data_IF_308764813943
#
_entry.id   IF_308764813943
#
_cell.length_a   1.000
_cell.length_b   1.000
_cell.length_c   1.000
_cell.angle_alpha   90.00
_cell.angle_beta   90.00
_cell.angle_gamma   90.00
#
_symmetry.space_group_name_H-M   'P 1'
#
loop_
_entity.id
_entity.type
_entity.pdbx_description
1 polymer ?
#
# COMPACT_ATOMS: atom_id res chain seq x y z
N UNK A 1 -30.92 -2.52 78.51
CA UNK A 1 -31.66 -2.60 77.36
C UNK A 1 -30.99 -2.37 76.65
N UNK A 2 -30.77 -3.34 75.52
CA UNK A 2 -29.77 -3.57 74.65
C UNK A 2 -29.11 -2.36 74.21
N UNK A 3 -27.97 -2.94 73.25
CA UNK A 3 -26.90 -2.07 72.28
C UNK A 3 -27.99 -2.69 70.86
N UNK A 4 -28.25 -1.33 70.09
CA UNK A 4 -28.54 -1.88 68.60
C UNK A 4 -27.26 -1.73 67.88
N UNK A 5 -26.75 -2.94 67.63
CA UNK A 5 -25.90 -3.24 66.20
C UNK A 5 -26.19 -2.92 64.96
N UNK A 6 -25.69 -1.53 64.39
CA UNK A 6 -26.05 -1.28 63.06
C UNK A 6 -25.05 -2.24 61.99
N UNK A 7 -26.04 -3.20 61.57
CA UNK A 7 -25.75 -3.90 60.87
C UNK A 7 -25.40 -3.54 59.12
N UNK A 8 -24.04 -2.82 58.65
CA UNK A 8 -23.49 -2.53 57.41
C UNK A 8 -24.42 -3.86 56.64
N UNK A 9 -25.26 -3.67 55.53
CA UNK A 9 -25.80 -4.55 54.32
C UNK A 9 -24.91 -3.66 53.12
N UNK A 10 -23.57 -4.66 52.64
CA UNK A 10 -23.00 -4.40 51.96
C UNK A 10 -23.79 -5.02 50.26
N UNK A 11 -24.32 -3.95 50.08
CA UNK A 11 -24.60 -4.56 48.58
C UNK A 11 -23.72 -4.76 47.48
N UNK A 12 -23.09 -6.21 47.69
CA UNK A 12 -21.99 -6.48 46.22
C UNK A 12 -22.79 -6.04 44.96
N UNK A 13 -22.75 -5.02 44.32
CA UNK A 13 -22.89 -5.27 43.02
C UNK A 13 -22.16 -5.39 41.85
N UNK A 14 -23.06 -6.94 41.76
CA UNK A 14 -21.72 -7.69 40.96
C UNK A 14 -22.22 -6.63 39.32
N UNK A 15 -20.94 -7.14 38.53
CA UNK A 15 -21.00 -6.22 37.41
C UNK A 15 -21.92 -6.79 36.29
N UNK A 16 -22.87 -6.29 35.76
CA UNK A 16 -23.66 -6.89 34.09
C UNK A 16 -22.58 -7.29 33.51
N UNK A 17 -23.29 -8.74 32.89
CA UNK A 17 -22.28 -9.68 32.16
C UNK A 17 -21.63 -8.64 30.71
N UNK A 18 -22.90 -7.96 30.06
CA UNK A 18 -22.89 -7.39 28.44
C UNK A 18 -22.04 -5.97 28.73
N UNK A 19 -21.59 -5.47 30.15
CA UNK A 19 -20.70 -4.16 30.39
C UNK A 19 -18.89 -4.71 29.94
N UNK A 20 -18.54 -6.06 30.34
CA UNK A 20 -17.88 -6.81 30.31
C UNK A 20 -17.64 -6.89 29.03
N UNK A 21 -17.81 -7.77 27.77
CA UNK A 21 -18.03 -7.82 26.66
C UNK A 21 -17.26 -6.92 25.89
N UNK A 22 -18.59 -5.60 26.07
CA UNK A 22 -18.62 -4.48 25.33
C UNK A 22 -17.10 -3.66 25.64
N UNK A 23 -17.03 -3.93 26.68
CA UNK A 23 -15.16 -3.26 27.00
C UNK A 23 -13.84 -4.10 26.80
N UNK A 24 -14.32 -5.35 26.27
CA UNK A 24 -13.41 -6.08 25.99
C UNK A 24 -13.11 -6.42 24.59
N UNK A 25 -14.28 -5.91 23.64
CA UNK A 25 -14.37 -6.10 22.40
C UNK A 25 -13.43 -4.72 21.93
N UNK A 26 -13.93 -3.33 22.45
CA UNK A 26 -13.72 -1.83 22.19
C UNK A 26 -12.34 -1.67 22.63
N UNK A 27 -11.82 -2.49 23.82
CA UNK A 27 -9.84 -2.28 24.12
C UNK A 27 -9.15 -3.41 22.61
N UNK A 28 -9.36 -3.90 22.35
CA UNK A 28 -9.27 -5.18 21.37
C UNK A 28 -9.22 -4.30 20.10
N UNK A 29 -10.22 -3.68 19.83
CA UNK A 29 -10.59 -2.81 18.76
C UNK A 29 -9.49 -1.66 18.94
N UNK A 30 -8.89 -1.12 19.75
CA UNK A 30 -8.11 -0.21 19.98
C UNK A 30 -6.59 -0.66 19.37
N UNK A 31 -6.59 -1.60 20.48
CA UNK A 31 -5.28 -2.15 20.19
C UNK A 31 -4.80 -2.52 18.85
N UNK A 32 -5.89 -3.33 17.98
CA UNK A 32 -6.34 -3.90 16.44
C UNK A 32 -5.86 -2.58 15.52
N UNK A 33 -6.48 -1.38 16.16
CA UNK A 33 -6.51 0.07 15.11
C UNK A 33 -5.29 0.45 15.91
N UNK A 34 -4.30 0.78 16.81
CA UNK A 34 -3.24 0.78 16.84
C UNK A 34 -1.93 -0.08 16.37
N UNK A 35 -2.23 -0.75 15.83
CA UNK A 35 -1.42 -1.76 15.10
C UNK A 35 -1.65 -1.67 13.76
N UNK A 36 -2.71 -1.73 13.23
CA UNK A 36 -2.96 -1.40 11.59
C UNK A 36 -2.93 0.42 10.89
N UNK A 37 -2.70 1.15 12.33
CA UNK A 37 -3.03 2.47 11.34
C UNK A 37 -1.16 2.86 11.33
N UNK A 38 -0.20 2.55 11.79
CA UNK A 38 1.16 2.69 11.06
C UNK A 38 1.38 2.05 9.16
N UNK A 39 0.44 0.76 8.91
CA UNK A 39 0.66 -0.02 7.66
C UNK A 39 -0.33 1.38 6.80
N UNK A 40 -1.51 1.70 7.30
CA UNK A 40 -2.35 2.02 6.90
C UNK A 40 -1.73 3.68 6.39
N UNK A 41 -1.01 4.05 6.84
CA UNK A 41 -0.33 5.40 7.05
C UNK A 41 0.79 5.10 5.68
N UNK A 42 1.57 4.04 5.66
CA UNK A 42 2.23 3.78 4.49
C UNK A 42 1.80 3.50 3.37
N UNK A 43 0.65 2.59 3.42
CA UNK A 43 -0.31 2.70 1.77
C UNK A 43 -0.86 4.02 1.77
N UNK A 44 -1.40 4.70 2.54
CA UNK A 44 -1.70 6.28 2.02
C UNK A 44 -0.50 7.02 1.53
N UNK A 45 0.60 6.95 2.07
CA UNK A 45 2.06 7.97 1.44
C UNK A 45 2.03 7.53 0.11
N UNK A 46 2.00 5.84 0.01
CA UNK A 46 2.57 5.15 -1.18
C UNK A 46 1.75 5.59 -2.33
N UNK A 47 0.20 5.76 -1.96
CA UNK A 47 -0.92 5.99 -3.06
C UNK A 47 -0.78 7.31 -3.34
N UNK A 48 -0.41 8.69 -2.07
CA UNK A 48 -0.52 9.90 -2.77
C UNK A 48 0.78 10.28 -3.54
N UNK A 49 2.42 9.19 -3.19
CA UNK A 49 3.28 9.38 -4.26
C UNK A 49 2.88 8.92 -5.72
N UNK A 50 2.17 8.08 -5.41
CA UNK A 50 1.79 7.41 -7.00
C UNK A 50 0.58 8.71 -7.75
N UNK A 51 -0.21 9.63 -6.72
CA UNK A 51 -1.39 10.52 -7.61
C UNK A 51 -0.16 11.36 -8.15
N UNK A 52 1.22 11.36 -7.72
CA UNK A 52 2.25 13.04 -8.21
C UNK A 52 3.17 12.67 -9.07
N UNK A 53 2.95 11.03 -9.09
CA UNK A 53 4.37 10.76 -10.26
C UNK A 53 4.34 12.06 -11.18
N UNK A 54 3.84 12.32 -12.13
CA UNK A 54 4.73 12.78 -13.05
C UNK A 54 4.83 14.28 -12.51
N UNK A 55 4.51 15.03 -11.78
CA UNK A 55 5.16 15.90 -11.05
C UNK A 55 6.58 15.94 -10.35
N UNK A 56 6.64 14.60 -9.28
CA UNK A 56 7.53 14.23 -8.96
C UNK A 56 8.95 13.29 -9.98
N UNK A 57 8.27 12.99 -10.97
CA UNK A 57 9.10 13.13 -11.73
C UNK A 57 9.80 14.03 -12.62
N UNK A 58 8.90 15.07 -12.98
CA UNK A 58 9.63 16.45 -13.49
C UNK A 58 10.23 16.92 -12.90
N UNK A 59 10.14 17.14 -11.38
CA UNK A 59 10.81 17.70 -10.23
C UNK A 59 12.42 16.89 -10.02
N UNK A 60 12.54 15.30 -10.21
CA UNK A 60 13.51 14.70 -10.07
C UNK A 60 14.29 14.37 -11.22
N UNK A 61 13.82 14.48 -12.26
CA UNK A 61 14.53 14.14 -13.44
C UNK A 61 13.85 15.00 -14.74
N UNK A 62 13.92 16.53 -14.01
CA UNK A 62 13.80 17.52 -15.08
C UNK A 62 14.76 17.86 -15.93
N UNK A 63 16.06 17.54 -15.85
CA UNK A 63 17.23 17.20 -16.70
C UNK A 63 17.22 16.41 -17.46
N UNK A 64 16.58 15.11 -17.77
CA UNK A 64 16.66 14.07 -17.97
C UNK A 64 15.27 13.99 -19.09
N UNK A 65 14.09 14.32 -18.59
CA UNK A 65 13.04 14.75 -19.22
C UNK A 65 12.31 15.86 -20.60
N UNK A 66 13.30 16.93 -20.22
CA UNK A 66 13.04 18.15 -20.98
C UNK A 66 13.82 18.11 -21.68
N UNK A 67 14.33 18.78 -22.87
CA UNK A 67 15.02 19.04 -23.72
C UNK A 67 14.42 20.32 -24.37
N UNK A 68 15.98 20.97 -24.70
CA UNK A 68 15.72 22.43 -25.86
C UNK A 68 15.08 22.20 -27.49
N UNK A 69 13.99 22.74 -27.67
CA UNK A 69 13.26 22.14 -29.00
C UNK A 69 13.99 22.78 -29.76
N UNK A 70 14.61 21.80 -30.84
CA UNK A 70 15.18 21.99 -32.00
C UNK A 70 14.60 22.10 -33.08
N UNK A 71 14.53 22.40 -34.57
CA UNK A 71 14.26 22.62 -35.64
C UNK A 71 13.94 21.17 -36.71
N UNK A 72 14.79 20.05 -36.30
CA UNK A 72 14.74 18.56 -36.64
C UNK A 72 14.75 17.78 -35.79
N UNK A 73 14.22 16.56 -36.23
CA UNK A 73 14.02 15.21 -35.04
C UNK A 73 14.86 14.50 -35.94
N UNK A 74 15.85 14.07 -35.74
CA UNK A 74 16.59 12.72 -35.72
C UNK A 74 16.15 11.27 -35.99
N UNK A 75 16.27 10.48 -36.86
CA UNK A 75 15.36 9.23 -37.45
C UNK A 75 15.81 8.88 -35.71
N UNK A 76 14.88 7.97 -35.22
CA UNK A 76 14.60 6.81 -34.59
C UNK A 76 15.95 6.05 -34.24
N UNK A 77 16.05 5.73 -36.00
CA UNK A 77 17.44 4.04 -35.89
C UNK A 77 19.02 5.04 -35.50
N UNK A 78 18.94 6.49 -35.81
CA UNK A 78 19.58 7.27 -35.57
C UNK A 78 20.56 7.91 -33.67
N UNK A 79 19.04 7.88 -33.13
CA UNK A 79 18.72 8.01 -31.66
C UNK A 79 19.06 6.65 -30.91
N UNK A 80 18.59 5.15 -31.46
CA UNK A 80 18.71 3.96 -30.76
C UNK A 80 20.47 3.54 -31.20
N UNK A 81 21.06 3.85 -32.00
CA UNK A 81 22.31 3.88 -32.08
C UNK A 81 22.99 4.40 -31.34
N UNK A 82 22.89 5.22 -31.28
CA UNK A 82 23.54 6.69 -30.27
C UNK A 82 23.47 5.92 -28.73
N UNK A 83 22.60 5.23 -28.12
CA UNK A 83 21.97 4.61 -27.02
C UNK A 83 22.59 2.76 -27.07
N UNK A 84 23.00 2.39 -27.91
CA UNK A 84 23.59 1.03 -28.29
C UNK A 84 24.75 1.44 -28.19
N UNK A 85 25.55 2.45 -28.62
CA UNK A 85 26.95 2.81 -28.80
C UNK A 85 27.12 3.00 -27.30
N UNK A 86 26.63 3.40 -26.25
CA UNK A 86 26.76 4.27 -25.00
C UNK A 86 26.34 3.01 -24.26
N UNK A 87 25.69 1.75 -24.44
CA UNK A 87 25.32 0.49 -23.47
C UNK A 87 25.43 -0.56 -24.66
N UNK A 88 26.71 -0.69 -24.93
CA UNK A 88 27.40 -2.15 -25.28
C UNK A 88 27.15 -2.94 -24.25
N UNK A 89 25.90 -4.07 -25.26
CA UNK A 89 25.30 -5.58 -24.62
C UNK A 89 24.14 -5.26 -23.92
N UNK A 90 23.85 -4.31 -24.25
CA UNK A 90 22.42 -3.86 -23.63
C UNK A 90 21.38 -4.33 -24.50
N UNK A 91 20.18 -4.44 -24.43
CA UNK A 91 19.24 -5.25 -25.81
C UNK A 91 18.32 -3.93 -25.71
N UNK A 92 17.20 -3.10 -26.80
CA UNK A 92 16.91 -2.81 -26.71
C UNK A 92 15.38 -2.85 -26.85
N UNK A 93 14.38 -2.44 -25.78
CA UNK A 93 12.89 -3.73 -26.05
C UNK A 93 11.87 -2.80 -26.17
N UNK A 94 11.97 -1.22 -25.61
CA UNK A 94 11.10 -0.76 -26.12
C UNK A 94 11.51 1.11 -26.73
N UNK A 95 11.03 1.85 -27.27
CA UNK A 95 11.01 2.85 -27.66
C UNK A 95 10.33 3.51 -27.40
N UNK A 96 9.78 4.97 -26.34
CA UNK A 96 8.52 5.33 -26.06
C UNK A 96 9.09 7.04 -26.95
N UNK A 97 8.38 7.25 -28.02
CA UNK A 97 8.27 8.45 -28.38
C UNK A 97 8.37 9.77 -27.62
N UNK A 98 8.76 11.03 -27.70
CA UNK A 98 8.66 12.59 -27.38
C UNK A 98 7.16 12.67 -27.90
N UNK A 99 6.67 13.14 -26.50
CA UNK A 99 4.80 13.33 -26.60
C UNK A 99 4.66 14.69 -26.53
N UNK A 100 5.97 15.55 -26.59
CA UNK A 100 5.90 16.69 -26.79
C UNK A 100 7.52 17.09 -27.59
N UNK A 101 7.50 18.56 -27.98
CA UNK A 101 8.95 19.25 -28.35
C UNK A 101 10.06 19.75 -27.59
N UNK A 102 9.86 19.93 -26.21
CA UNK A 102 10.43 20.08 -24.95
C UNK A 102 10.57 18.40 -24.51
N UNK A 103 10.72 17.41 -25.12
CA UNK A 103 10.65 16.31 -24.73
C UNK A 103 11.55 15.75 -25.17
N UNK A 104 12.51 14.38 -24.17
CA UNK A 104 13.55 13.44 -24.81
C UNK A 104 12.30 12.17 -25.11
N UNK A 105 13.40 11.55 -25.88
CA UNK A 105 13.38 10.12 -26.34
C UNK A 105 13.27 9.22 -25.46
N UNK A 106 12.49 8.60 -25.17
CA UNK A 106 12.70 7.11 -23.99
C UNK A 106 13.37 6.03 -24.29
N UNK A 107 14.35 5.13 -24.47
CA UNK A 107 14.45 4.05 -24.87
C UNK A 107 14.57 2.98 -23.44
N UNK A 108 14.01 2.13 -23.72
CA UNK A 108 14.07 0.70 -22.73
C UNK A 108 14.92 -0.53 -22.83
N UNK A 109 16.15 -0.49 -21.98
CA UNK A 109 16.80 -1.24 -22.64
C UNK A 109 17.25 -2.09 -21.27
N UNK A 110 17.06 -3.52 -21.50
CA UNK A 110 17.42 -4.90 -20.77
C UNK A 110 18.90 -5.02 -20.77
N UNK A 111 19.41 -4.97 -19.44
CA UNK A 111 20.99 -5.07 -19.58
C UNK A 111 21.11 -6.79 -19.21
N UNK A 112 22.56 -7.04 -19.32
CA UNK A 112 23.20 -8.45 -19.15
C UNK A 112 22.55 -8.96 -17.86
N UNK A 113 22.80 -7.85 -16.94
CA UNK A 113 22.64 -8.23 -15.74
C UNK A 113 21.08 -7.83 -14.99
N UNK A 114 19.92 -8.79 -16.24
CA UNK A 114 18.67 -8.62 -16.30
C UNK A 114 17.76 -6.98 -16.08
N UNK A 115 18.65 -6.35 -15.58
CA UNK A 115 18.00 -4.62 -15.35
C UNK A 115 17.42 -4.18 -16.45
N UNK A 116 16.02 -3.52 -16.31
CA UNK A 116 15.91 -3.02 -16.75
C UNK A 116 16.27 -1.45 -16.74
N UNK A 117 16.24 -0.64 -17.78
CA UNK A 117 17.64 1.00 -17.37
C UNK A 117 16.32 1.51 -18.88
N UNK A 118 15.68 2.60 -18.12
CA UNK A 118 14.95 3.68 -19.09
C UNK A 118 15.86 4.86 -18.97
N UNK A 119 16.85 4.81 -20.64
CA UNK A 119 17.49 5.75 -21.09
C UNK A 119 16.83 6.70 -21.93
N UNK A 120 17.31 7.89 -21.71
CA UNK A 120 16.79 9.55 -22.46
C UNK A 120 17.48 9.85 -22.81
N UNK A 121 16.55 10.09 -24.69
CA UNK A 121 18.14 10.64 -25.68
C UNK A 121 16.86 12.00 -25.88
N UNK A 122 18.05 12.81 -26.44
CA UNK A 122 17.78 13.84 -27.28
C UNK A 122 17.59 14.11 -28.60
N UNK A 123 16.36 13.70 -29.06
CA UNK A 123 15.63 13.80 -30.26
C UNK A 123 16.13 14.45 -31.54
N UNK A 124 16.95 16.06 -30.93
CA UNK A 124 17.52 16.55 -31.61
C UNK A 124 18.78 16.54 -32.09
N UNK A 125 19.64 16.36 -31.13
CA UNK A 125 21.07 15.67 -31.70
C UNK A 125 21.74 14.44 -30.93
N UNK A 126 20.96 13.32 -30.97
CA UNK A 126 20.89 11.91 -30.74
C UNK A 126 22.03 12.02 -29.25
N UNK A 127 21.68 13.17 -28.56
CA UNK A 127 22.46 13.02 -26.96
C UNK A 127 22.26 12.46 -25.94
N UNK A 128 22.49 11.49 -25.51
CA UNK A 128 22.35 10.62 -23.88
C UNK A 128 22.22 11.58 -23.13
N UNK A 129 21.13 11.47 -22.41
CA UNK A 129 20.88 12.72 -21.17
C UNK A 129 21.47 11.98 -19.80
N UNK A 130 20.83 10.38 -20.00
CA UNK A 130 21.19 9.65 -18.90
C UNK A 130 20.28 8.37 -18.85
N UNK A 131 20.28 8.02 -17.40
CA UNK A 131 19.71 6.72 -17.46
C UNK A 131 18.73 6.50 -16.30
N UNK A 132 17.68 5.58 -16.23
CA UNK A 132 17.07 5.88 -14.84
C UNK A 132 16.69 4.04 -14.61
N UNK A 133 16.93 3.56 -13.75
CA UNK A 133 16.37 2.05 -12.85
C UNK A 133 15.02 2.63 -13.11
N UNK A 134 14.93 1.12 -14.10
CA UNK A 134 12.95 1.11 -13.79
C UNK A 134 12.47 0.36 -12.92
N UNK A 135 13.59 -0.49 -12.43
CA UNK A 135 13.28 -1.48 -11.47
C UNK A 135 13.34 -1.29 -9.99
N UNK A 136 14.75 0.12 -9.52
CA UNK A 136 15.27 0.06 -8.57
C UNK A 136 14.78 1.73 -8.31
N UNK A 137 13.57 2.40 -8.33
CA UNK A 137 13.74 3.68 -8.42
C UNK A 137 12.30 4.16 -6.66
N UNK A 138 12.25 5.22 -6.65
CA UNK A 138 11.16 5.20 -5.58
C UNK A 138 9.82 4.70 -6.02
N UNK A 139 9.45 5.06 -7.14
CA UNK A 139 8.19 4.59 -7.87
C UNK A 139 8.05 3.07 -7.63
N UNK A 140 8.83 2.43 -8.03
CA UNK A 140 9.10 1.04 -7.89
C UNK A 140 8.89 0.09 -6.89
N UNK A 141 9.98 1.57 -5.52
CA UNK A 141 9.75 0.71 -3.94
C UNK A 141 8.21 0.86 -3.63
N UNK A 142 7.72 2.34 -3.66
CA UNK A 142 6.55 2.40 -3.57
C UNK A 142 5.31 1.18 -3.84
N UNK A 143 5.49 1.64 -5.23
CA UNK A 143 3.99 0.14 -5.94
C UNK A 143 4.62 -1.40 -5.19
N UNK A 144 5.97 -1.56 -4.90
CA UNK A 144 6.09 -2.68 -4.48
C UNK A 144 5.26 -3.10 -3.19
N UNK A 145 6.06 -1.89 -2.24
CA UNK A 145 5.18 -1.69 -1.00
C UNK A 145 3.60 -1.70 -0.87
N UNK A 146 3.20 -0.62 -2.05
CA UNK A 146 1.61 -0.45 -1.70
C UNK A 146 1.11 -2.18 -2.26
N UNK A 147 1.52 -3.15 -3.21
CA UNK A 147 1.00 -4.04 -3.63
C UNK A 147 1.53 -4.96 -2.49
N UNK A 148 2.40 -5.18 -1.69
CA UNK A 148 2.75 -6.50 -1.25
C UNK A 148 2.14 -5.80 0.51
N UNK A 149 1.52 -4.93 0.85
CA UNK A 149 0.62 -4.80 1.97
C UNK A 149 -0.45 -4.85 1.87
N UNK A 150 -1.21 -4.64 0.49
CA UNK A 150 -2.58 -5.05 0.28
C UNK A 150 -2.38 -6.32 -0.19
N UNK A 151 -1.68 -7.07 -0.75
CA UNK A 151 -2.24 -8.29 -1.15
C UNK A 151 -1.07 -9.51 -1.08
N UNK A 152 -0.41 -8.84 0.49
CA UNK A 152 0.71 -9.91 0.86
C UNK A 152 0.30 -10.62 2.37
N UNK A 153 0.96 -11.58 3.21
CA UNK A 153 0.77 -12.11 4.05
C UNK A 153 -0.10 -10.90 5.22
N UNK A 154 0.33 -9.78 5.32
CA UNK A 154 -0.06 -8.78 5.98
C UNK A 154 -1.73 -8.60 5.75
N UNK A 155 -2.11 -8.29 4.36
CA UNK A 155 -3.73 -8.51 4.20
C UNK A 155 -4.48 -9.67 4.47
N UNK A 156 -3.85 -11.02 4.09
CA UNK A 156 -4.41 -12.14 4.78
C UNK A 156 -4.84 -12.63 5.98
N UNK A 157 -3.73 -11.75 7.07
CA UNK A 157 -4.05 -11.80 8.35
C UNK A 157 -4.71 -10.71 8.67
N UNK A 158 -5.22 -9.63 8.27
CA UNK A 158 -5.76 -8.85 8.48
C UNK A 158 -7.60 -9.10 8.18
N UNK A 159 -7.81 -9.78 6.54
CA UNK A 159 -9.06 -10.46 6.61
C UNK A 159 -9.14 -11.88 7.28
N UNK A 160 -7.95 -12.81 7.62
CA UNK A 160 -8.33 -13.73 9.03
C UNK A 160 -8.59 -13.11 9.79
N UNK A 161 -7.80 -12.60 10.60
CA UNK A 161 -8.40 -11.40 11.95
C UNK A 161 -9.77 -11.53 11.89
N UNK A 162 -10.29 -10.42 10.93
CA UNK A 162 -11.73 -10.14 10.38
C UNK A 162 -12.45 -11.16 10.56
N UNK A 163 -12.29 -12.29 9.47
CA UNK A 163 -12.80 -13.24 9.38
C UNK A 163 -13.56 -14.18 10.97
N UNK A 164 -12.20 -14.47 11.66
CA UNK A 164 -12.81 -14.92 12.66
C UNK A 164 -13.11 -14.31 14.07
N UNK A 165 -13.03 -12.95 13.89
CA UNK A 165 -14.22 -12.24 14.67
C UNK A 165 -15.14 -12.29 14.37
N UNK A 166 -15.65 -12.39 12.99
CA UNK A 166 -17.27 -11.93 12.38
C UNK A 166 -17.86 -13.36 12.56
N UNK A 167 -16.87 -14.34 13.00
CA UNK A 167 -17.21 -15.91 13.24
C UNK A 167 -18.07 -16.19 14.82
N UNK A 168 -16.97 -15.86 15.74
CA UNK A 168 -16.76 -15.45 17.06
C UNK A 168 -17.89 -14.95 17.29
N UNK A 169 -18.66 -13.65 17.09
CA UNK A 169 -19.77 -12.89 17.20
C UNK A 169 -21.23 -13.68 17.20
N UNK A 170 -21.35 -14.91 15.54
CA UNK A 170 -22.37 -14.89 15.42
C UNK A 170 -22.49 -16.90 16.07
N UNK A 171 -21.85 -17.29 16.64
CA UNK A 171 -22.00 -18.50 17.46
C UNK A 171 -22.10 -18.42 18.99
N UNK A 172 -22.25 -17.40 19.56
CA UNK A 172 -22.30 -17.12 20.97
C UNK A 172 -23.84 -16.70 21.09
N UNK A 173 -24.47 -16.25 19.92
CA UNK A 173 -25.76 -16.15 19.53
C UNK A 173 -27.11 -16.95 19.66
N UNK A 174 -26.65 -18.18 19.89
CA UNK A 174 -27.94 -19.51 19.33
C UNK A 174 -27.67 -20.18 20.00
N UNK A 175 -28.03 -20.24 21.80
CA UNK A 175 -28.12 -21.43 22.36
C UNK A 175 -29.50 -21.14 22.66
N UNK A 176 -30.41 -22.32 22.21
CA UNK A 176 -31.77 -22.25 22.58
C UNK A 176 -32.47 -22.17 23.86
N UNK A 177 -32.82 -21.15 24.81
CA UNK A 177 -33.60 -21.46 26.17
C UNK A 177 -34.64 -22.21 25.60
N UNK A 178 -34.11 -23.75 26.07
CA UNK A 178 -35.11 -24.59 26.06
C UNK A 178 -35.95 -24.42 27.37
N UNK A 179 -37.48 -23.78 27.64
CA UNK A 179 -37.99 -24.41 28.63
C UNK A 179 -38.79 -25.44 28.65
N UNK A 180 -38.02 -25.78 30.09
CA UNK A 180 -38.99 -26.93 30.57
C UNK A 180 -40.51 -26.75 31.11
N UNK A 181 -41.36 -27.52 30.55
CA UNK A 181 -42.82 -27.59 31.16
C UNK A 181 -43.22 -28.50 32.46
N UNK A 182 -43.23 -27.87 33.40
CA UNK A 182 -43.69 -28.70 34.59
C UNK A 182 -44.43 -27.70 35.57
N UNK A 183 -45.80 -27.67 35.93
CA UNK A 183 -46.57 -28.52 36.35
C UNK A 183 -47.39 -28.30 37.46
N UNK A 184 -48.57 -28.04 36.95
CA UNK A 184 -49.84 -27.72 38.12
C UNK A 184 -49.99 -28.81 39.16
N UNK A 185 -49.46 -28.57 40.25
CA UNK A 185 -49.84 -28.88 41.58
C UNK A 185 -50.11 -28.51 42.82
N UNK A 186 -51.33 -28.19 43.14
CA UNK A 186 -52.41 -28.03 44.10
C UNK A 186 -53.53 -27.66 43.61
#
# INVERSE_FOLDING_TARGET
MSESATAFNQTSTTPSPGNRFYRTVWRWHFYAGLFVIPFMLILAATGIIYLFKPQLDAAMYHNLMFVAPGTTTLPYTEQVQSVENSYPGATVTQITPNVAADRSTEVLLATADERNLRIFVNPYNGQVLGDRDEDNNLQAIARKIHGELLIGKVGDYLVELAACWGVGAAHFGTLPVGYPITGSQS
#
